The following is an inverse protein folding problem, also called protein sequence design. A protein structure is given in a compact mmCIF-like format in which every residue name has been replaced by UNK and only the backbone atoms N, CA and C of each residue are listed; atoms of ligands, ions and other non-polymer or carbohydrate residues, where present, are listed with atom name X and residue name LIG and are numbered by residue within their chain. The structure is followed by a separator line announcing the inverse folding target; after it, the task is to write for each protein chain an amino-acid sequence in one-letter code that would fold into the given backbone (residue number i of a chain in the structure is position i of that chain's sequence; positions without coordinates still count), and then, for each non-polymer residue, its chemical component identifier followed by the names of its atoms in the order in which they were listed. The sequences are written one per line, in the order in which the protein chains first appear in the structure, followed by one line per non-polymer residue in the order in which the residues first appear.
data_IF_544902430070
#
_entry.id   IF_544902430070
#
_cell.length_a   1.000
_cell.length_b   1.000
_cell.length_c   1.000
_cell.angle_alpha   90.00
_cell.angle_beta   90.00
_cell.angle_gamma   90.00
#
_symmetry.space_group_name_H-M   'P 1'
#
loop_
_entity.id
_entity.type
_entity.pdbx_description
1 polymer ?
#
# COMPACT_ATOMS: atom_id res chain seq x y z
N UNK A 1 13.66 -8.56 -21.97
CA UNK A 1 12.41 -8.36 -21.84
C UNK A 1 12.11 -7.20 -21.40
N UNK A 2 10.93 -6.63 -21.91
CA UNK A 2 10.90 -5.07 -21.16
C UNK A 2 9.45 -5.29 -20.54
N UNK A 3 9.47 -4.43 -18.88
CA UNK A 3 8.27 -3.93 -18.20
C UNK A 3 8.18 -2.95 -17.92
N UNK A 4 7.15 -2.49 -17.20
CA UNK A 4 6.90 -0.95 -16.43
C UNK A 4 5.75 -1.28 -15.52
N UNK A 5 6.33 -0.80 -14.22
CA UNK A 5 5.32 -0.34 -13.14
C UNK A 5 4.90 1.07 -12.99
N UNK A 6 3.37 0.75 -12.51
CA UNK A 6 2.86 1.60 -12.57
C UNK A 6 2.54 2.19 -10.93
N UNK A 7 2.72 3.61 -10.30
CA UNK A 7 2.07 3.62 -9.26
C UNK A 7 1.08 4.91 -9.17
N UNK A 8 0.23 4.89 -8.41
CA UNK A 8 -1.03 5.86 -7.91
C UNK A 8 -0.02 6.87 -7.40
N UNK A 9 -0.19 8.18 -7.47
CA UNK A 9 -0.06 9.27 -5.95
C UNK A 9 -0.38 9.12 -4.70
N UNK A 10 -0.16 8.62 -3.30
CA UNK A 10 -0.14 8.24 -2.33
C UNK A 10 0.20 9.86 -1.04
N UNK A 11 -0.88 10.22 -0.57
CA UNK A 11 -0.89 11.75 0.42
C UNK A 11 0.51 11.46 1.29
N UNK A 12 1.56 11.43 1.01
CA UNK A 12 2.16 11.10 2.52
C UNK A 12 3.25 12.61 2.87
N UNK A 13 2.64 12.88 4.05
CA UNK A 13 3.38 13.89 4.79
C UNK A 13 1.82 15.18 4.88
N UNK A 14 2.12 16.01 5.92
CA UNK A 14 1.39 17.07 6.16
C UNK A 14 0.83 17.69 4.75
N UNK A 15 2.04 18.66 4.63
CA UNK A 15 1.27 18.94 3.17
C UNK A 15 0.74 18.01 2.02
N UNK A 16 0.67 17.36 1.76
CA UNK A 16 -0.11 16.35 0.64
C UNK A 16 -1.16 16.86 0.05
N UNK A 17 -0.95 16.95 -1.46
CA UNK A 17 -2.10 17.67 -2.00
C UNK A 17 -3.67 15.96 -1.92
N UNK A 18 -3.95 16.07 -1.33
CA UNK A 18 -5.17 15.02 -1.38
C UNK A 18 -6.44 14.86 -2.70
N UNK A 19 -6.41 16.15 -3.58
CA UNK A 19 -6.88 16.13 -4.48
C UNK A 19 -6.31 15.86 -5.45
N UNK A 20 -4.78 15.55 -5.46
CA UNK A 20 -4.24 14.44 -6.66
C UNK A 20 -4.42 13.17 -6.66
N UNK A 21 -4.69 12.39 -5.54
CA UNK A 21 -4.91 11.50 -5.55
C UNK A 21 -6.42 11.08 -6.58
N UNK A 22 -5.60 9.81 -7.44
CA UNK A 22 -6.91 9.00 -8.37
C UNK A 22 -8.00 9.13 -7.95
N UNK A 23 -9.38 9.15 -8.64
CA UNK A 23 -10.42 9.57 -8.37
C UNK A 23 -10.90 7.90 -8.67
N UNK A 24 -11.97 7.27 -8.44
CA UNK A 24 -12.31 6.13 -8.48
C UNK A 24 -12.59 5.92 -10.05
N UNK A 25 -13.34 6.71 -11.05
CA UNK A 25 -13.31 6.96 -12.06
C UNK A 25 -11.74 6.93 -13.02
N UNK A 26 -10.88 7.61 -12.28
CA UNK A 26 -9.29 7.56 -13.14
C UNK A 26 -8.37 6.26 -12.48
N UNK A 27 -8.80 5.49 -11.74
CA UNK A 27 -8.20 4.02 -10.79
C UNK A 27 -8.75 3.01 -12.11
N UNK A 28 -10.42 2.96 -12.36
CA UNK A 28 -10.67 2.21 -12.85
C UNK A 28 -9.65 2.18 -14.50
N UNK A 29 -9.71 3.26 -14.99
CA UNK A 29 -9.33 3.74 -16.26
C UNK A 29 -7.86 3.12 -16.08
N UNK A 30 -7.07 3.04 -15.59
CA UNK A 30 -5.98 2.66 -15.67
C UNK A 30 -5.94 1.32 -15.29
N UNK A 31 -6.44 0.92 -14.23
CA UNK A 31 -6.66 -0.72 -14.65
C UNK A 31 -7.26 -1.15 -15.75
N UNK A 32 -7.97 -0.92 -16.27
CA UNK A 32 -8.39 -1.08 -17.96
C UNK A 32 -7.46 -0.63 -18.82
N UNK A 33 -6.91 0.24 -18.83
CA UNK A 33 -5.79 0.49 -19.29
C UNK A 33 -4.23 0.17 -19.92
N UNK A 34 -4.30 -0.81 -18.68
CA UNK A 34 -3.10 -1.85 -17.89
C UNK A 34 -3.48 -3.21 -18.68
N UNK A 35 -4.45 -3.58 -17.90
CA UNK A 35 -4.65 -5.17 -19.19
C UNK A 35 -4.37 -5.00 -20.47
N UNK A 36 -5.27 -4.05 -21.17
CA UNK A 36 -5.50 -3.26 -22.22
C UNK A 36 -3.54 -4.02 -22.94
N UNK A 37 -3.46 -3.06 -22.47
CA UNK A 37 -1.68 -2.82 -22.83
C UNK A 37 -0.85 -4.48 -22.29
N UNK A 38 -1.05 -5.16 -22.04
CA UNK A 38 -0.62 -6.65 -21.87
C UNK A 38 -0.94 -7.11 -22.89
N UNK A 39 -1.98 -6.98 -23.60
CA UNK A 39 -2.64 -7.79 -24.65
C UNK A 39 -1.91 -7.44 -25.70
N UNK A 40 -1.74 -6.15 -25.93
CA UNK A 40 -1.83 -5.13 -27.21
C UNK A 40 -0.27 -4.47 -27.15
N UNK A 41 0.70 -4.68 -26.42
CA UNK A 41 1.84 -4.04 -26.38
C UNK A 41 3.39 -4.88 -26.04
N UNK A 42 4.21 -4.79 -26.62
CA UNK A 42 5.41 -6.09 -26.15
C UNK A 42 5.90 -5.56 -24.68
N UNK A 43 5.11 -5.02 -23.95
CA UNK A 43 5.96 -5.37 -22.72
C UNK A 43 4.88 -5.35 -21.63
N UNK A 44 5.67 -6.23 -21.13
CA UNK A 44 4.89 -6.23 -19.34
C UNK A 44 5.05 -5.16 -18.55
N UNK A 45 3.43 -4.87 -18.32
CA UNK A 45 2.96 -3.80 -17.33
C UNK A 45 2.40 -4.48 -16.18
N UNK A 46 2.85 -3.63 -14.89
CA UNK A 46 2.30 -4.00 -13.41
C UNK A 46 1.65 -2.83 -12.99
N UNK A 47 0.66 -3.11 -12.72
CA UNK A 47 0.22 -1.53 -11.68
C UNK A 47 0.06 -2.74 -10.13
N UNK A 48 0.47 -1.50 -9.34
CA UNK A 48 0.58 -1.83 -8.06
C UNK A 48 -0.15 -1.94 -6.97
N UNK A 49 -1.22 -1.28 -7.10
CA UNK A 49 -2.73 -1.54 -6.37
C UNK A 49 -3.68 -2.32 -7.44
N UNK A 50 -4.01 -2.32 -8.81
CA UNK A 50 -4.77 -2.72 -9.16
C UNK A 50 -4.37 -4.62 -9.57
N UNK A 51 -3.28 -4.79 -9.83
CA UNK A 51 -3.10 -6.72 -9.87
C UNK A 51 -2.69 -6.86 -8.65
N UNK A 52 -3.51 -7.00 -7.90
CA UNK A 52 -3.31 -7.42 -6.37
C UNK A 52 -3.69 -8.86 -6.12
N UNK A 53 -4.92 -8.88 -6.92
CA UNK A 53 -5.98 -10.39 -7.46
C UNK A 53 -4.51 -11.49 -7.77
N UNK A 54 -3.71 -10.85 -8.69
CA UNK A 54 -2.84 -11.84 -9.12
C UNK A 54 -1.84 -12.16 -7.79
N UNK A 55 -1.80 -11.63 -6.89
CA UNK A 55 -0.48 -11.81 -6.23
C UNK A 55 -1.25 -11.98 -4.40
N UNK A 56 -2.75 -11.82 -4.76
CA UNK A 56 -3.95 -12.32 -3.20
C UNK A 56 -3.50 -11.35 -2.54
N UNK A 57 -3.63 -10.04 -2.96
CA UNK A 57 -3.58 -8.95 -1.69
C UNK A 57 -2.31 -8.00 -1.69
N UNK A 58 -1.85 -7.75 -0.64
CA UNK A 58 -0.88 -6.74 -0.22
C UNK A 58 0.45 -7.81 -0.34
N UNK A 59 1.57 -7.25 -1.25
CA UNK A 59 2.78 -7.70 -0.95
C UNK A 59 3.91 -7.23 0.12
N UNK A 60 3.46 -6.33 1.08
CA UNK A 60 4.50 -5.52 1.99
C UNK A 60 4.81 -6.51 3.06
N UNK A 61 5.17 -5.95 4.04
CA UNK A 61 5.36 -6.22 5.25
C UNK A 61 6.42 -7.79 5.58
N UNK A 62 7.43 -7.72 4.60
CA UNK A 62 7.79 -9.04 4.50
C UNK A 62 7.51 -10.39 3.56
N UNK A 63 6.51 -9.86 3.47
CA UNK A 63 5.46 -11.00 2.26
C UNK A 63 6.19 -11.18 0.83
N UNK A 64 6.41 -10.35 0.55
CA UNK A 64 7.49 -10.31 -0.99
C UNK A 64 8.75 -9.44 -0.95
N UNK A 65 8.10 -8.26 0.19
CA UNK A 65 9.51 -7.17 0.03
C UNK A 65 9.03 -6.52 1.71
N UNK A 66 10.06 -5.34 1.66
CA UNK A 66 9.95 -4.75 2.54
C UNK A 66 10.81 -3.65 1.93
N UNK A 67 11.04 -2.31 2.81
CA UNK A 67 12.01 -1.13 2.48
C UNK A 67 12.42 -0.77 3.36
N UNK A 68 13.93 -0.36 3.32
CA UNK A 68 15.00 0.54 4.35
C UNK A 68 15.15 1.81 3.77
N UNK A 69 14.49 2.88 4.36
CA UNK A 69 15.02 4.39 4.22
C UNK A 69 16.72 4.71 4.06
N UNK A 70 16.50 5.77 3.77
CA UNK A 70 18.04 6.83 3.69
C UNK A 70 18.62 6.49 5.47
N UNK A 71 17.70 6.29 6.15
CA UNK A 71 18.27 6.35 7.56
C UNK A 71 18.46 5.10 8.11
N UNK A 72 18.09 4.14 7.65
CA UNK A 72 18.27 2.53 7.96
C UNK A 72 17.36 2.14 8.29
N UNK A 73 15.89 3.02 8.28
CA UNK A 73 14.66 2.16 9.55
C UNK A 73 14.09 1.05 8.05
N UNK A 74 13.76 0.27 8.61
CA UNK A 74 13.00 -0.73 8.06
C UNK A 74 11.31 -0.99 7.97
N UNK A 75 10.83 -0.37 7.22
CA UNK A 75 9.63 0.10 6.74
C UNK A 75 8.99 -1.13 6.12
N UNK A 76 7.78 -1.50 6.60
CA UNK A 76 7.28 -2.51 5.54
C UNK A 76 6.55 -2.09 4.44
N UNK A 77 6.58 -1.20 3.77
CA UNK A 77 6.16 -0.80 2.34
C UNK A 77 6.94 0.30 2.00
N UNK A 78 7.00 1.16 0.99
CA UNK A 78 7.98 1.99 0.20
C UNK A 78 7.21 3.09 0.78
N UNK A 79 5.89 3.23 0.45
CA UNK A 79 4.58 4.40 0.89
C UNK A 79 4.13 4.66 2.20
N UNK A 80 4.98 3.67 3.34
CA UNK A 80 3.88 3.77 4.24
C UNK A 80 5.44 3.67 5.88
N UNK A 81 5.68 5.18 5.63
CA UNK A 81 6.82 5.17 6.65
C UNK A 81 6.34 5.29 8.16
N UNK A 82 6.61 3.73 8.78
CA UNK A 82 6.11 3.81 10.37
C UNK A 82 7.26 2.74 10.26
N UNK A 83 7.82 2.82 11.42
CA UNK A 83 9.21 1.18 11.98
C UNK A 83 9.37 1.10 13.55
N UNK A 84 9.22 0.58 13.50
CA UNK A 84 9.67 -0.49 15.36
C UNK A 84 11.37 -0.78 15.33
N UNK A 85 11.74 -0.59 13.79
CA UNK A 85 13.39 -1.63 13.58
C UNK A 85 14.06 -0.94 12.89
N UNK A 86 15.45 -0.86 13.21
CA UNK A 86 16.30 -0.08 12.30
C UNK A 86 17.19 -1.36 11.91
N UNK A 87 18.07 -0.48 10.68
CA UNK A 87 19.33 -2.02 10.55
C UNK A 87 20.66 -1.72 11.39
N UNK A 88 20.65 -0.72 12.28
CA UNK A 88 22.15 -0.52 12.49
C UNK A 88 21.48 -1.17 13.68
N UNK A 89 20.90 -1.62 14.29
CA UNK A 89 20.21 -2.12 15.75
C UNK A 89 19.79 -3.76 15.79
N UNK A 90 19.06 -3.93 14.47
CA UNK A 90 18.13 -5.41 14.08
C UNK A 90 18.91 -5.98 12.93
N UNK A 91 19.06 -7.17 13.22
CA UNK A 91 18.89 -7.98 11.93
C UNK A 91 17.75 -8.03 11.02
N UNK A 92 17.86 -8.22 9.92
CA UNK A 92 16.26 -8.12 8.79
C UNK A 92 15.51 -9.84 9.31
N UNK A 93 15.96 -10.76 10.24
CA UNK A 93 15.38 -11.67 11.04
C UNK A 93 14.59 -10.91 12.07
N UNK A 94 15.22 -10.33 13.01
CA UNK A 94 15.00 -10.02 14.04
C UNK A 94 13.48 -8.69 13.71
N UNK A 95 14.11 -8.00 12.94
CA UNK A 95 12.66 -6.56 12.49
C UNK A 95 11.61 -7.83 11.61
N UNK A 96 11.68 -8.87 11.17
CA UNK A 96 10.36 -9.47 11.35
C UNK A 96 9.76 -9.96 11.89
N UNK A 97 10.58 -10.41 13.25
CA UNK A 97 9.78 -10.24 14.24
C UNK A 97 8.88 -10.04 15.09
N UNK A 98 9.91 -8.41 14.60
CA UNK A 98 8.99 -6.76 15.30
C UNK A 98 7.80 -6.83 15.42
N UNK A 99 7.25 -6.37 16.41
CA UNK A 99 5.72 -5.99 16.78
C UNK A 99 4.31 -5.61 15.33
N UNK A 100 5.22 -4.93 14.40
CA UNK A 100 5.07 -4.40 13.36
C UNK A 100 5.04 -5.00 11.98
N UNK A 101 5.98 -5.69 11.94
CA UNK A 101 5.89 -7.27 10.50
C UNK A 101 5.42 -8.43 11.02
N UNK A 102 4.72 -8.68 12.59
CA UNK A 102 4.26 -9.47 12.80
C UNK A 102 2.76 -8.84 12.67
N UNK A 103 2.27 -7.53 13.02
CA UNK A 103 1.15 -6.85 12.23
C UNK A 103 0.63 -7.17 11.78
N UNK A 104 1.22 -6.70 10.01
CA UNK A 104 1.11 -7.48 8.75
C UNK A 104 1.02 -8.68 8.59
N UNK A 105 1.77 -9.88 9.29
CA UNK A 105 1.49 -11.44 8.72
C UNK A 105 0.10 -11.89 9.73
N UNK A 106 -0.31 -10.81 10.18
CA UNK A 106 -1.53 -11.79 10.90
C UNK A 106 -2.86 -11.19 10.75
N UNK A 107 -2.76 -9.61 10.24
CA UNK A 107 -4.21 -8.68 9.36
C UNK A 107 -3.77 -9.02 7.72
N UNK A 108 -2.92 -9.84 7.25
CA UNK A 108 -3.05 -9.70 5.78
C UNK A 108 -3.95 -11.33 5.15
N UNK A 109 -4.89 -11.28 4.04
CA UNK A 109 -5.35 -10.17 3.49
C UNK A 109 -6.11 -9.18 4.27
N UNK A 110 -5.59 -7.64 3.87
CA UNK A 110 -6.53 -6.79 4.65
C UNK A 110 -7.70 -6.76 3.58
N UNK A 111 -8.18 -7.39 2.66
CA UNK A 111 -9.51 -6.93 2.52
C UNK A 111 -9.76 -8.33 1.20
N UNK A 112 -10.72 -9.24 1.60
CA UNK A 112 -11.15 -9.98 0.70
C UNK A 112 -11.34 -10.08 -1.20
N UNK A 113 -11.57 -8.48 -1.33
CA UNK A 113 -11.08 -8.07 -2.66
C UNK A 113 -10.24 -7.44 -2.91
N UNK A 114 -9.62 -8.36 -3.95
CA UNK A 114 -7.99 -7.87 -4.02
C UNK A 114 -7.96 -6.88 -4.96
N UNK A 115 -8.93 -5.76 -5.30
CA UNK A 115 -8.83 -4.69 -6.01
C UNK A 115 -8.95 -3.66 -4.68
N UNK A 116 -8.89 -3.90 -3.48
CA UNK A 116 -8.94 -2.98 -2.21
C UNK A 116 -7.21 -4.13 -1.40
N UNK A 117 -6.10 -3.79 -1.95
CA UNK A 117 -5.25 -4.09 -1.12
C UNK A 117 -4.80 -3.77 -0.14
N UNK A 118 -4.61 -2.18 0.12
CA UNK A 118 -3.43 -1.74 0.41
C UNK A 118 -4.12 -0.98 1.94
N UNK A 119 -3.19 -1.38 2.65
CA UNK A 119 -3.61 -1.06 4.18
C UNK A 119 -3.95 0.44 4.59
N UNK A 120 -3.31 1.20 3.69
CA UNK A 120 -3.48 2.43 3.69
C UNK A 120 -4.44 2.88 2.68
N UNK A 121 -4.43 2.63 1.49
CA UNK A 121 -5.16 3.56 0.42
C UNK A 121 -6.62 3.06 0.51
N UNK A 122 -6.78 1.79 0.58
CA UNK A 122 -7.72 0.79 0.53
C UNK A 122 -8.34 0.16 1.93
N UNK A 123 -7.83 0.45 2.78
CA UNK A 123 -8.34 -0.54 4.34
C UNK A 123 -7.39 0.67 5.45
N UNK A 124 -7.72 2.40 5.73
CA UNK A 124 -7.11 2.88 6.52
C UNK A 124 -6.95 2.52 7.48
N UNK A 125 -8.13 2.10 8.21
CA UNK A 125 -8.25 1.63 9.59
C UNK A 125 -7.48 0.18 9.98
N UNK A 126 -7.16 -0.63 8.52
CA UNK A 126 -5.93 -1.67 9.26
C UNK A 126 -4.73 -1.48 9.34
N UNK A 127 -4.45 0.14 8.48
CA UNK A 127 -3.05 0.61 8.64
C UNK A 127 -3.10 1.39 10.64
N UNK A 128 -3.98 1.75 10.88
CA UNK A 128 -4.22 2.41 11.97
C UNK A 128 -4.21 1.54 13.37
N UNK A 129 -4.89 0.18 12.95
CA UNK A 129 -4.80 -0.55 13.88
C UNK A 129 -3.36 -1.13 14.08
N UNK A 130 -2.87 -1.52 13.21
CA UNK A 130 -1.34 -2.00 13.26
C UNK A 130 -0.06 -1.08 13.38
N UNK A 131 -0.51 0.02 12.77
CA UNK A 131 0.96 1.08 13.74
C UNK A 131 0.34 1.23 15.52
N UNK A 132 -0.92 1.67 15.79
CA UNK A 132 -0.88 1.63 16.91
C UNK A 132 -0.41 0.41 18.04
N UNK A 133 -0.99 -0.93 17.55
CA UNK A 133 -0.83 -1.80 18.14
C UNK A 133 0.48 -2.48 18.41
N UNK A 134 1.55 -1.98 17.38
CA UNK A 134 2.79 -2.42 17.47
C UNK A 134 3.93 -1.16 17.93
N UNK A 135 2.81 0.20 18.10
CA UNK A 135 3.73 1.05 18.98
C UNK A 135 4.73 1.58 17.76
N UNK A 136 4.75 1.58 16.47
CA UNK A 136 6.17 1.69 15.11
C UNK A 136 5.40 3.28 15.72
N UNK A 137 7.04 3.98 15.00
CA UNK A 137 6.44 5.43 15.33
C UNK A 137 6.72 5.96 13.49
N UNK A 138 6.50 7.30 13.52
CA UNK A 138 6.69 7.61 11.37
C UNK A 138 8.37 7.57 11.60
N UNK A 139 8.63 7.06 10.50
CA UNK A 139 9.88 7.39 9.95
C UNK A 139 9.72 8.50 8.92
N UNK A 140 9.03 9.46 8.73
CA UNK A 140 9.18 10.12 7.58
C UNK A 140 9.88 11.56 8.06
N UNK A 141 10.81 12.09 6.87
CA UNK A 141 12.00 12.45 7.09
C UNK A 141 11.70 14.17 7.18
N UNK A 142 10.81 14.58 7.13
CA UNK A 142 10.61 15.94 7.08
C UNK A 142 9.54 16.74 8.29
N UNK A 143 8.91 15.64 8.88
CA UNK A 143 8.00 15.93 9.96
C UNK A 143 7.29 14.78 10.27
N UNK A 144 7.40 13.95 11.22
CA UNK A 144 6.60 12.68 11.65
C UNK A 144 5.29 12.70 11.89
N UNK A 145 4.59 12.23 10.97
CA UNK A 145 2.67 12.61 10.95
C UNK A 145 2.39 10.99 11.79
N UNK A 146 1.24 11.59 12.43
CA UNK A 146 0.77 10.46 13.00
C UNK A 146 0.08 9.44 11.75
N UNK A 147 -0.10 7.88 12.32
CA UNK A 147 -0.96 7.04 11.09
C UNK A 147 -2.16 7.90 11.13
N UNK A 148 -2.99 8.07 12.24
CA UNK A 148 -4.50 8.79 12.42
C UNK A 148 -4.74 9.99 11.17
N UNK A 149 -3.83 10.88 10.96
CA UNK A 149 -3.46 12.27 10.32
C UNK A 149 -3.49 11.78 8.86
N UNK A 150 -2.35 10.83 8.75
CA UNK A 150 -2.31 9.75 7.27
C UNK A 150 -2.96 9.29 6.68
N UNK A 151 -4.11 8.15 7.70
CA UNK A 151 -5.25 7.58 7.17
C UNK A 151 -6.31 8.19 6.60
N UNK A 152 -6.77 9.31 7.30
CA UNK A 152 -7.93 10.26 7.47
C UNK A 152 -7.78 10.64 6.06
N UNK A 153 -6.30 11.00 5.39
CA UNK A 153 -6.17 11.89 3.58
C UNK A 153 -6.78 10.77 3.07
N UNK A 154 -6.77 9.37 3.21
CA UNK A 154 -7.21 8.34 2.50
C UNK A 154 -8.44 7.94 2.10
N UNK A 155 -9.43 8.00 3.85
CA UNK A 155 -10.56 7.39 3.84
C UNK A 155 -11.59 8.07 2.88
N UNK A 156 -12.09 9.09 2.53
CA UNK A 156 -12.53 9.64 1.05
C UNK A 156 -12.11 8.75 -0.08
N UNK A 157 -11.48 9.08 -0.46
CA UNK A 157 -10.71 7.99 -1.93
C UNK A 157 -11.11 6.58 -1.06
N UNK A 158 -10.90 5.82 -0.28
CA UNK A 158 -11.07 3.87 -0.10
C UNK A 158 -12.70 3.90 -0.08
N UNK A 159 -13.57 4.80 0.28
CA UNK A 159 -15.14 4.55 0.34
C UNK A 159 -15.37 4.81 -0.75
N UNK A 160 -15.17 5.66 -2.12
CA UNK A 160 -15.33 6.00 -3.67
C UNK A 160 -15.03 4.61 -4.06
N UNK A 161 -13.68 4.43 -4.04
CA UNK A 161 -13.06 2.97 -5.17
C UNK A 161 -13.76 2.29 -4.19
N UNK A 162 -14.36 1.41 -2.75
CA UNK A 162 -15.07 0.38 -2.59
C UNK A 162 -16.01 -0.17 -3.54
N UNK A 163 -17.10 0.78 -4.06
CA UNK A 163 -18.55 0.06 -4.68
C UNK A 163 -17.56 0.60 -6.36
N UNK A 164 -17.00 0.84 -6.62
CA UNK A 164 -15.98 0.80 -8.51
C UNK A 164 -15.31 -0.82 -8.26
N UNK A 165 -14.39 -1.33 -7.10
CA UNK A 165 -13.58 -2.62 -6.69
C UNK A 165 -14.96 -3.25 -6.78
N UNK A 166 -15.72 -3.35 -6.32
CA UNK A 166 -16.77 -4.31 -6.08
C UNK A 166 -17.70 -4.73 -7.32
N UNK A 167 -17.50 -3.73 -7.95
CA UNK A 167 -18.18 -4.06 -9.43
C UNK A 167 -17.60 -4.68 -10.09
N UNK A 168 -16.48 -3.93 -10.28
CA UNK A 168 -15.26 -4.91 -10.82
C UNK A 168 -14.92 -6.29 -11.17
N UNK A 169 -14.92 -6.24 -9.42
CA UNK A 169 -14.53 -7.63 -9.15
C UNK A 169 -15.48 -8.90 -9.16
N UNK A 170 -17.04 -8.68 -9.20
CA UNK A 170 -18.24 -9.19 -9.75
C UNK A 170 -17.95 -9.28 -11.45
N UNK A 171 -17.64 -8.42 -12.19
CA UNK A 171 -17.61 -8.71 -13.32
C UNK A 171 -16.28 -9.70 -13.84
N UNK A 172 -15.66 -10.01 -13.00
CA UNK A 172 -14.70 -11.15 -13.25
C UNK A 172 -15.84 -12.94 -12.85
N UNK A 173 -16.29 -12.77 -12.52
CA UNK A 173 -17.35 -14.07 -12.24
C UNK A 173 -18.22 -14.41 -13.41
#
# INVERSE_FOLDING_TARGET
AKFAWFFTYIPIGEKALTELMASAEQREYMYRQIRKFRNTKPIFTIDFWNDSEYVKGCIAGGRRYLHINANGDIEPCAFIHYSDSNIKDKSLLEAYRSPLFMQYRQNQPFNENHLRPCPLLDNPDSLNSMVEASGAESTYIVKPEKVRDLTSKCRQKSVLWADTAKRLWSEKN
#
